data_IF_781432645120
#
_entry.id   IF_781432645120
#
_cell.length_a   1.000
_cell.length_b   1.000
_cell.length_c   1.000
_cell.angle_alpha   90.00
_cell.angle_beta   90.00
_cell.angle_gamma   90.00
#
_symmetry.space_group_name_H-M   'P 1'
#
loop_
_entity.id
_entity.type
_entity.pdbx_description
1 polymer ?
#
# COMPACT_ATOMS: atom_id res chain seq x y z
N UNK A 1 -17.20 5.36 -12.74
CA UNK A 1 -16.95 6.23 -11.26
C UNK A 1 -15.12 5.78 -10.99
N UNK A 2 -14.29 6.26 -11.89
CA UNK A 2 -12.91 5.68 -12.38
C UNK A 2 -11.85 6.94 -11.65
N UNK A 3 -12.54 8.12 -10.98
CA UNK A 3 -11.34 9.32 -10.97
C UNK A 3 -10.70 9.40 -9.80
N UNK A 4 -10.51 8.34 -9.25
CA UNK A 4 -9.29 8.98 -7.81
C UNK A 4 -8.05 8.41 -8.00
N UNK A 5 -7.55 7.17 -8.68
CA UNK A 5 -6.52 6.98 -8.85
C UNK A 5 -5.53 8.49 -9.71
N UNK A 6 -6.22 9.18 -10.37
CA UNK A 6 -5.58 10.12 -11.47
C UNK A 6 -5.19 11.46 -10.85
N UNK A 7 -5.77 11.84 -9.69
CA UNK A 7 -5.54 13.20 -8.82
C UNK A 7 -4.31 13.02 -8.06
N UNK A 8 -3.84 11.95 -7.58
CA UNK A 8 -2.12 11.70 -6.16
C UNK A 8 -1.18 11.74 -7.23
N UNK A 9 -1.36 11.02 -8.34
CA UNK A 9 0.06 10.47 -9.14
C UNK A 9 -0.19 11.42 -10.29
N UNK A 10 -0.72 12.60 -10.27
CA UNK A 10 -0.26 13.60 -11.40
C UNK A 10 0.99 14.26 -10.66
N UNK A 11 1.84 14.08 -10.83
CA UNK A 11 3.27 14.53 -11.23
C UNK A 11 4.17 14.05 -12.09
N UNK A 12 5.21 14.48 -12.50
CA UNK A 12 4.71 14.06 -14.08
C UNK A 12 4.27 12.54 -14.62
N UNK A 13 3.26 12.20 -15.07
CA UNK A 13 2.44 11.19 -15.75
C UNK A 13 3.87 11.04 -16.75
N UNK A 14 4.23 9.58 -16.28
CA UNK A 14 5.40 8.71 -17.38
C UNK A 14 4.08 7.51 -17.35
N UNK A 15 2.80 8.14 -17.99
CA UNK A 15 2.18 7.12 -19.18
C UNK A 15 2.44 7.06 -20.30
N UNK A 16 3.31 6.52 -20.82
CA UNK A 16 3.32 5.31 -21.97
C UNK A 16 4.15 4.43 -22.02
N UNK A 17 2.93 3.64 -21.19
CA UNK A 17 3.65 2.20 -21.41
C UNK A 17 2.97 1.73 -23.05
N UNK A 18 3.53 2.08 -23.63
CA UNK A 18 3.58 1.61 -25.27
C UNK A 18 4.60 2.08 -25.78
N UNK A 19 5.34 1.45 -26.77
CA UNK A 19 6.69 1.57 -27.52
C UNK A 19 8.24 1.75 -26.90
N UNK A 20 8.63 0.80 -26.08
CA UNK A 20 10.11 0.86 -26.18
C UNK A 20 10.80 -0.38 -26.67
N UNK A 21 10.78 -0.02 -28.15
CA UNK A 21 11.69 -0.61 -29.63
C UNK A 21 12.97 0.32 -29.62
N UNK A 22 14.15 -0.57 -28.87
CA UNK A 22 14.96 -0.18 -29.46
C UNK A 22 15.89 0.86 -28.98
N UNK A 23 16.36 1.08 -27.35
CA UNK A 23 17.54 1.47 -27.32
C UNK A 23 17.67 1.49 -25.51
N UNK A 24 18.43 0.53 -24.89
CA UNK A 24 18.83 0.65 -23.40
C UNK A 24 19.34 1.51 -22.79
N UNK A 25 18.35 2.45 -22.65
CA UNK A 25 19.16 3.77 -21.72
C UNK A 25 19.60 3.34 -20.37
N UNK A 26 20.61 3.65 -19.44
CA UNK A 26 20.87 3.43 -18.62
C UNK A 26 19.54 4.05 -17.20
N UNK A 27 18.75 4.94 -17.50
CA UNK A 27 17.13 5.48 -17.21
C UNK A 27 16.37 4.23 -17.14
N UNK A 28 16.59 3.25 -18.03
CA UNK A 28 15.10 2.68 -18.39
C UNK A 28 15.41 1.53 -17.38
N UNK A 29 17.03 0.95 -17.89
CA UNK A 29 17.61 -0.11 -16.57
C UNK A 29 17.43 0.10 -15.16
N UNK A 30 17.77 1.31 -14.55
CA UNK A 30 17.81 1.57 -13.69
C UNK A 30 15.93 1.24 -12.76
N UNK A 31 14.77 1.88 -14.29
CA UNK A 31 13.54 2.09 -13.56
C UNK A 31 13.11 0.45 -13.77
N UNK A 32 13.28 -0.21 -14.57
CA UNK A 32 13.11 -1.92 -14.52
C UNK A 32 13.76 -2.68 -13.41
N UNK A 33 14.83 -2.29 -12.89
CA UNK A 33 15.47 -2.80 -11.88
C UNK A 33 14.28 -2.43 -10.90
N UNK A 34 13.85 -1.02 -10.49
CA UNK A 34 13.08 -1.21 -9.26
C UNK A 34 11.66 -1.39 -9.64
N UNK A 35 11.09 -1.86 -10.29
CA UNK A 35 9.73 -2.38 -10.79
C UNK A 35 9.52 -3.52 -10.30
N UNK A 36 11.10 -3.89 -10.64
CA UNK A 36 10.87 -5.72 -10.69
C UNK A 36 11.02 -6.13 -8.91
N UNK A 37 12.72 -5.03 -8.03
CA UNK A 37 12.84 -5.42 -6.61
C UNK A 37 11.99 -4.79 -5.83
N UNK A 38 11.19 -4.23 -6.55
CA UNK A 38 10.30 -3.07 -4.77
C UNK A 38 9.79 -3.54 -3.85
N UNK A 39 9.62 -5.27 -3.45
CA UNK A 39 9.02 -5.35 -2.77
C UNK A 39 10.77 -5.96 -1.95
N UNK A 40 11.22 -6.07 -2.33
CA UNK A 40 12.68 -6.53 -1.33
C UNK A 40 13.35 -4.98 -1.05
N UNK A 41 14.17 -5.89 -0.44
CA UNK A 41 15.21 -4.43 0.37
C UNK A 41 16.32 -3.50 -0.33
N UNK A 42 15.76 -3.05 -0.91
CA UNK A 42 16.51 -2.54 -1.94
C UNK A 42 17.26 -0.78 -1.79
N UNK A 43 18.30 -1.12 -2.14
CA UNK A 43 19.15 -0.27 -1.54
C UNK A 43 20.15 0.84 -2.21
N UNK A 44 20.53 1.99 -2.22
CA UNK A 44 21.41 2.51 -3.53
C UNK A 44 22.84 1.71 -3.56
N UNK A 45 23.07 1.01 -3.00
CA UNK A 45 24.28 0.26 -3.55
C UNK A 45 23.42 -1.24 -4.04
N UNK A 46 22.96 -1.60 -3.96
CA UNK A 46 22.21 -2.89 -4.89
C UNK A 46 22.14 -2.37 -6.35
N UNK A 47 21.38 -1.17 -6.53
CA UNK A 47 21.88 -0.56 -7.46
C UNK A 47 22.92 0.05 -8.38
N UNK A 48 23.95 0.30 -7.53
CA UNK A 48 25.08 0.59 -7.39
C UNK A 48 25.66 -0.38 -8.61
N UNK A 49 25.76 -1.65 -7.93
CA UNK A 49 26.25 -2.72 -8.27
C UNK A 49 25.85 -3.75 -9.38
N UNK A 50 24.58 -2.96 -9.93
CA UNK A 50 23.50 -3.78 -10.46
C UNK A 50 24.16 -2.75 -11.92
N UNK A 51 23.92 -1.49 -11.79
CA UNK A 51 24.26 -0.75 -12.68
C UNK A 51 25.74 -0.89 -13.41
N UNK A 52 26.60 -0.68 -12.41
CA UNK A 52 28.27 -0.18 -12.44
C UNK A 52 28.12 1.55 -12.22
N UNK A 53 26.82 2.46 -11.82
CA UNK A 53 27.12 3.40 -11.49
C UNK A 53 27.16 3.46 -9.75
N UNK A 54 28.25 5.44 -9.38
CA UNK A 54 28.15 5.28 -8.23
C UNK A 54 27.41 5.11 -7.79
N UNK A 55 27.10 5.15 -6.18
CA UNK A 55 25.42 5.93 -5.69
C UNK A 55 25.29 7.06 -5.69
N UNK A 56 25.80 8.38 -5.23
CA UNK A 56 26.07 9.50 -5.87
C UNK A 56 25.64 10.13 -6.75
N UNK A 57 25.98 9.67 -7.84
CA UNK A 57 25.34 9.79 -9.24
C UNK A 57 23.80 9.35 -9.18
N UNK A 58 23.50 8.33 -9.02
CA UNK A 58 22.07 7.47 -8.63
C UNK A 58 21.50 8.24 -8.21
N UNK A 59 21.58 8.67 -6.95
CA UNK A 59 20.84 9.25 -5.99
C UNK A 59 20.63 10.79 -7.14
N UNK A 60 21.77 11.53 -7.46
CA UNK A 60 21.61 12.77 -8.33
C UNK A 60 20.49 13.03 -9.26
N UNK A 61 20.56 11.53 -9.82
CA UNK A 61 19.90 11.23 -11.62
C UNK A 61 18.99 11.02 -10.58
N UNK A 62 18.14 10.03 -10.03
CA UNK A 62 16.65 9.87 -9.39
C UNK A 62 16.07 11.12 -9.36
N UNK A 63 17.00 12.06 -8.62
CA UNK A 63 16.31 13.33 -7.43
C UNK A 63 15.99 14.07 -9.04
N UNK A 64 17.08 14.22 -10.67
CA UNK A 64 16.42 15.27 -11.17
C UNK A 64 15.75 14.80 -12.07
N UNK A 65 15.67 13.16 -12.66
CA UNK A 65 14.84 12.60 -13.15
C UNK A 65 13.35 12.54 -12.78
N UNK A 66 13.00 11.90 -11.62
CA UNK A 66 12.24 11.68 -10.82
C UNK A 66 10.93 12.94 -9.80
N UNK A 67 12.02 14.20 -9.71
CA UNK A 67 11.76 14.79 -8.97
C UNK A 67 12.07 14.39 -7.30
N UNK A 68 12.26 13.23 -6.93
CA UNK A 68 11.69 12.48 -5.93
C UNK A 68 13.17 12.06 -5.29
N UNK A 69 13.37 11.55 -3.79
CA UNK A 69 14.38 10.96 -3.41
C UNK A 69 14.02 9.13 -3.59
N UNK A 70 15.62 8.48 -3.91
CA UNK A 70 15.27 7.08 -4.23
C UNK A 70 14.40 6.83 -3.42
N UNK A 71 14.46 6.25 -1.91
CA UNK A 71 13.54 6.40 -1.35
C UNK A 71 11.82 6.54 -1.60
N UNK A 72 11.83 7.56 -1.89
CA UNK A 72 10.58 8.19 -2.34
C UNK A 72 9.91 8.03 -2.82
N UNK A 73 10.51 7.44 -4.54
CA UNK A 73 10.18 6.91 -5.60
C UNK A 73 9.68 5.57 -5.78
N UNK A 74 10.86 5.09 -4.47
CA UNK A 74 10.57 3.32 -4.70
C UNK A 74 9.25 2.64 -3.49
N UNK A 75 9.09 4.31 -2.68
CA UNK A 75 8.00 4.47 -1.92
C UNK A 75 6.42 4.32 -2.95
N UNK A 76 6.79 5.27 -4.33
CA UNK A 76 5.49 5.21 -4.98
C UNK A 76 5.16 4.64 -5.65
N UNK A 77 6.60 3.64 -6.18
CA UNK A 77 5.99 2.14 -6.89
C UNK A 77 5.28 1.19 -5.89
N UNK A 78 5.81 1.01 -4.51
CA UNK A 78 5.59 -0.33 -3.84
C UNK A 78 3.70 0.69 -3.65
N UNK A 79 3.46 1.57 -3.39
CA UNK A 79 2.19 2.08 -3.38
C UNK A 79 1.25 2.01 -4.92
N UNK A 80 2.16 1.87 -6.16
CA UNK A 80 1.35 1.63 -6.74
C UNK A 80 0.66 -0.20 -6.98
N UNK A 81 1.48 -0.98 -6.62
CA UNK A 81 1.34 -2.33 -6.57
C UNK A 81 0.18 -2.41 -5.08
N UNK A 82 0.50 -1.70 -4.22
CA UNK A 82 -0.16 -1.84 -2.44
C UNK A 82 -1.96 -1.20 -2.96
N UNK A 83 -2.02 -0.24 -3.53
CA UNK A 83 -3.24 -0.06 -4.26
C UNK A 83 -3.67 -0.87 -4.83
N UNK A 84 -3.13 -1.38 -6.42
CA UNK A 84 -3.55 -2.61 -6.95
C UNK A 84 -4.82 -3.67 -6.00
N UNK A 85 -3.23 -4.15 -5.19
CA UNK A 85 -3.68 -5.02 -3.93
C UNK A 85 -5.05 -5.35 -3.22
N UNK A 86 -5.10 -3.31 -2.47
CA UNK A 86 -6.21 -3.11 -2.07
C UNK A 86 -7.70 -3.36 -3.01
N UNK A 87 -7.29 -3.35 -4.36
CA UNK A 87 -8.70 -2.76 -4.96
C UNK A 87 -9.07 -4.27 -5.43
N UNK A 88 -7.84 -5.08 -6.06
CA UNK A 88 -8.30 -6.69 -6.48
C UNK A 88 -8.53 -7.45 -5.78
N UNK A 89 -7.94 -7.65 -4.32
CA UNK A 89 -7.71 -8.59 -3.70
C UNK A 89 -7.96 -8.40 -2.06
N UNK A 90 -8.78 -9.90 -1.77
CA UNK A 90 -9.35 -9.95 -0.43
C UNK A 90 -8.18 -9.98 0.81
N UNK A 91 -6.62 -9.94 0.66
CA UNK A 91 -5.46 -9.56 1.15
C UNK A 91 -6.33 -8.67 2.83
N UNK A 92 -5.30 -9.55 3.92
CA UNK A 92 -5.41 -8.73 5.38
C UNK A 92 -4.52 -7.25 4.76
N UNK A 93 -4.84 -6.11 5.04
CA UNK A 93 -3.75 -4.88 5.80
C UNK A 93 -2.29 -5.51 5.65
N UNK A 94 -2.14 -6.23 6.20
CA UNK A 94 -0.56 -6.56 7.10
C UNK A 94 -0.19 -7.55 5.88
N UNK A 95 -0.84 -8.25 4.84
CA UNK A 95 -0.43 -9.39 3.94
C UNK A 95 -0.18 -8.07 2.89
N UNK A 96 -0.99 -7.01 2.76
CA UNK A 96 -0.67 -5.63 1.54
C UNK A 96 0.31 -5.70 2.18
N UNK A 97 0.65 -4.50 3.13
CA UNK A 97 1.95 -4.16 3.60
C UNK A 97 3.38 -4.66 3.57
N UNK A 98 3.29 -6.12 3.72
CA UNK A 98 4.16 -7.16 3.87
C UNK A 98 4.82 -7.65 2.10
N UNK A 99 3.72 -8.08 1.33
CA UNK A 99 3.95 -8.35 -0.32
C UNK A 99 4.32 -7.41 -0.99
N UNK A 100 4.06 -5.80 -0.45
CA UNK A 100 4.66 -4.63 -0.95
C UNK A 100 5.83 -4.00 -0.67
N UNK A 101 6.70 -4.96 0.11
CA UNK A 101 8.03 -4.58 0.45
C UNK A 101 7.71 -3.26 1.77
N UNK A 102 6.68 -2.88 2.50
CA UNK A 102 6.87 -2.31 3.58
C UNK A 102 7.18 -3.51 4.91
N UNK A 103 8.33 -2.58 5.54
CA UNK A 103 8.50 -3.77 6.95
C UNK A 103 7.38 -4.22 7.93
N UNK A 104 6.24 -3.19 7.97
CA UNK A 104 5.45 -3.13 9.28
C UNK A 104 4.64 -2.26 8.99
N UNK A 105 3.26 -2.78 9.27
CA UNK A 105 2.17 -2.39 8.64
C UNK A 105 2.02 -1.18 9.56
N UNK A 106 2.63 -0.81 10.66
CA UNK A 106 2.28 0.86 11.15
C UNK A 106 3.18 2.02 10.10
N UNK A 107 3.98 1.26 9.54
CA UNK A 107 5.48 2.36 8.39
C UNK A 107 4.03 2.29 7.28
N UNK A 108 3.61 1.50 7.13
CA UNK A 108 2.64 1.56 5.68
C UNK A 108 1.41 2.36 6.21
N UNK A 109 0.48 1.88 7.16
CA UNK A 109 -0.17 3.10 7.72
C UNK A 109 0.15 4.79 8.24
N UNK A 110 0.94 4.86 8.42
CA UNK A 110 1.83 6.05 8.23
C UNK A 110 2.15 6.75 7.20
N UNK A 111 3.03 6.26 6.53
CA UNK A 111 3.24 6.87 4.93
C UNK A 111 2.00 6.92 4.14
N UNK A 112 0.80 5.46 4.13
CA UNK A 112 -0.54 5.54 3.43
C UNK A 112 -0.89 6.91 3.73
N UNK A 113 -1.39 7.01 4.91
CA UNK A 113 -2.27 8.24 5.41
C UNK A 113 -1.53 9.81 5.32
N UNK A 114 -0.36 10.22 5.01
CA UNK A 114 0.28 10.77 4.77
C UNK A 114 0.51 10.78 3.00
N UNK A 115 0.57 9.70 2.11
CA UNK A 115 0.27 10.13 0.71
C UNK A 115 -1.05 9.52 0.14
N UNK A 116 -2.16 9.71 0.81
CA UNK A 116 -3.70 9.27 0.51
C UNK A 116 -4.44 10.32 1.13
N UNK A 117 -3.94 11.06 2.33
CA UNK A 117 -5.25 11.86 3.33
C UNK A 117 -6.12 10.63 4.16
N UNK A 118 -6.17 9.52 3.74
CA UNK A 118 -6.86 8.43 4.54
C UNK A 118 -6.11 7.53 4.90
N UNK A 119 -6.57 6.16 5.35
CA UNK A 119 -6.54 5.02 6.18
C UNK A 119 -6.39 4.10 4.86
N UNK A 120 -6.31 2.87 4.84
CA UNK A 120 -5.58 1.85 3.72
C UNK A 120 -7.15 1.11 4.01
N UNK A 121 -7.60 1.07 5.26
CA UNK A 121 -9.04 0.56 5.28
C UNK A 121 -10.11 1.25 5.14
N UNK A 122 -9.95 2.19 5.14
CA UNK A 122 -10.97 3.69 4.59
C UNK A 122 -11.20 3.65 2.89
N UNK A 123 -9.66 3.67 2.30
CA UNK A 123 -9.59 3.18 1.00
C UNK A 123 -10.00 2.19 0.49
N UNK A 124 -10.14 1.33 1.22
CA UNK A 124 -10.79 -0.02 0.60
C UNK A 124 -12.39 0.01 0.77
N UNK A 125 -12.59 -0.09 1.80
CA UNK A 125 -14.20 0.52 2.08
C UNK A 125 -14.84 1.84 1.11
N UNK A 126 -14.02 2.35 0.36
CA UNK A 126 -14.52 3.11 -0.58
C UNK A 126 -14.64 2.73 -2.46
N UNK A 127 -13.81 1.76 -2.16
CA UNK A 127 -13.64 1.13 -3.76
C UNK A 127 -14.11 -0.47 -3.86
N UNK A 128 -14.60 -1.08 -2.68
CA UNK A 128 -15.13 -2.27 -2.43
C UNK A 128 -16.00 -2.49 -1.20
N UNK A 129 -17.06 -1.97 -1.23
CA UNK A 129 -18.12 -2.14 0.01
C UNK A 129 -18.40 -3.52 0.16
N UNK A 130 -18.21 -4.33 -1.05
CA UNK A 130 -18.58 -5.36 -0.88
C UNK A 130 -17.12 -6.64 -0.23
N UNK A 131 -16.28 -6.25 -0.97
CA UNK A 131 -15.62 -7.01 0.05
C UNK A 131 -14.59 -6.72 1.48
N UNK A 132 -15.05 -5.44 1.81
CA UNK A 132 -15.16 -5.12 3.35
C UNK A 132 -15.81 -5.63 4.39
N UNK A 133 -16.56 -6.70 4.57
CA UNK A 133 -16.97 -7.44 5.01
C UNK A 133 -16.05 -8.61 5.54
N UNK A 134 -15.39 -7.78 6.10
CA UNK A 134 -14.20 -9.06 7.08
C UNK A 134 -15.21 -9.57 8.32
N UNK A 135 -15.09 -10.40 8.84
CA UNK A 135 -15.62 -11.32 9.98
C UNK A 135 -16.04 -10.80 10.85
N UNK A 136 -15.07 -9.44 11.24
CA UNK A 136 -14.92 -8.79 12.39
C UNK A 136 -15.59 -7.26 12.07
N UNK A 137 -16.95 -7.46 11.56
CA UNK A 137 -17.98 -6.67 11.55
C UNK A 137 -19.37 -7.12 12.11
N UNK A 138 -19.41 -7.77 12.36
CA UNK A 138 -20.68 -8.55 12.56
C UNK A 138 -20.65 -8.59 14.65
N UNK A 139 -19.66 -7.39 15.60
CA UNK A 139 -19.87 -6.75 16.17
C UNK A 139 -20.79 -5.38 15.94
N UNK A 140 -22.00 -5.68 15.41
CA UNK A 140 -23.31 -4.56 15.41
C UNK A 140 -22.95 -4.21 17.05
N UNK A 141 -23.09 -3.08 17.75
CA UNK A 141 -23.08 -2.47 19.33
C UNK A 141 -24.74 -3.11 18.98
N UNK A 142 -24.91 -4.31 20.09
CA UNK A 142 -26.40 -4.48 20.34
C UNK A 142 -26.51 -3.12 21.84
N UNK A 143 -27.37 -2.02 21.63
CA UNK A 143 -27.53 -1.30 23.08
C UNK A 143 -27.20 -1.79 23.95
N UNK A 144 -26.54 -1.77 25.08
CA UNK A 144 -26.46 -2.41 26.37
C UNK A 144 -27.75 -2.33 27.27
N UNK A 145 -28.78 -1.09 27.00
CA UNK A 145 -29.91 -1.13 27.44
C UNK A 145 -31.17 -1.83 26.73
N UNK A 146 -30.41 -2.73 25.70
CA UNK A 146 -31.79 -2.89 25.23
C UNK A 146 -32.33 -4.60 25.54
N UNK A 147 -33.27 -4.44 26.10
CA UNK A 147 -34.13 -5.68 26.51
C UNK A 147 -33.75 -7.54 25.96
N UNK A 148 -33.22 -7.34 25.11
CA UNK A 148 -32.68 -8.63 24.59
C UNK A 148 -31.34 -8.97 25.24
N UNK A 149 -30.18 -7.61 25.40
CA UNK A 149 -29.17 -8.06 25.87
C UNK A 149 -28.87 -8.19 28.19
N UNK A 150 -29.84 -6.78 28.26
CA UNK A 150 -30.16 -7.10 29.60
C UNK A 150 -30.89 -9.08 30.20
N UNK A 151 -31.07 -9.59 29.29
CA UNK A 151 -32.18 -10.75 29.35
C UNK A 151 -30.74 -11.89 29.38
N UNK A 152 -29.95 -11.87 28.47
CA UNK A 152 -28.60 -12.80 28.41
C UNK A 152 -27.88 -12.63 29.58
N UNK A 153 -27.65 -11.53 29.87
CA UNK A 153 -26.87 -10.89 31.18
C UNK A 153 -27.67 -11.37 32.62
N UNK A 154 -28.61 -11.57 32.48
CA UNK A 154 -29.59 -12.08 33.85
C UNK A 154 -29.38 -13.92 33.67
N UNK A 155 -29.76 -14.41 32.77
CA UNK A 155 -29.44 -15.70 32.40
C UNK A 155 -27.97 -16.33 32.99
N UNK A 156 -27.04 -15.74 32.53
CA UNK A 156 -25.57 -16.24 32.93
C UNK A 156 -24.72 -15.73 34.83
N UNK A 157 -26.11 -14.91 35.23
CA UNK A 157 -25.74 -14.48 37.02
C UNK A 157 -26.29 -15.49 37.56
N UNK A 158 -27.09 -16.78 36.96
CA UNK A 158 -27.50 -17.84 37.80
C UNK A 158 -27.32 -19.06 37.79
N UNK A 159 -25.94 -19.50 37.06
CA UNK A 159 -25.88 -20.68 36.68
C UNK A 159 -24.76 -21.17 38.09
N UNK A 160 -25.48 -22.10 38.87
CA UNK A 160 -25.00 -22.05 40.07
C UNK A 160 -23.74 -23.15 39.53
N UNK A 161 -23.01 -22.46 40.24
CA UNK A 161 -21.34 -23.76 40.25
C UNK A 161 -21.91 -25.06 40.65
N UNK A 162 -21.53 -26.30 39.76
CA UNK A 162 -21.54 -27.41 40.17
C UNK A 162 -20.31 -28.22 39.77
#
# INVERSE_FOLDING_TARGET
MTACLCRYFSGPTILCATELEGASTGADRITEYLHLHYAEKVTLNDLAEFTGYNRTYLSTFLKIHTGTSFHEYLTRIRFQHAVHDLTYTSKTLTEVALDNGFPELKLFNSRFRATFRQSPAEYRTQLAPELTAGPDLARSYCDPCSHEIQQILEHWLIAPEG
#
